data_IF_050883083939
#
_entry.id   IF_050883083939
#
_cell.length_a   1.000
_cell.length_b   1.000
_cell.length_c   1.000
_cell.angle_alpha   90.00
_cell.angle_beta   90.00
_cell.angle_gamma   90.00
#
_symmetry.space_group_name_H-M   'P 1'
#
loop_
_entity.id
_entity.type
_entity.pdbx_description
1 polymer ?
#
# COMPACT_ATOMS: atom_id res chain seq x y z
N UNK A 1 -15.62 -0.94 10.63
CA UNK A 1 -13.75 -1.62 11.34
C UNK A 1 -13.52 -2.34 9.66
N UNK A 2 -11.91 -2.30 9.56
CA UNK A 2 -11.52 -3.21 8.61
C UNK A 2 -11.39 -4.87 8.82
N UNK A 3 -11.39 -5.89 8.53
CA UNK A 3 -10.83 -6.96 8.97
C UNK A 3 -10.46 -7.50 7.55
N UNK A 4 -9.10 -8.72 7.84
CA UNK A 4 -8.72 -9.37 7.49
C UNK A 4 -9.38 -10.29 7.38
N UNK A 5 -9.87 -10.83 5.65
CA UNK A 5 -10.55 -12.18 5.53
C UNK A 5 -9.60 -13.51 4.63
N UNK A 6 -9.54 -14.64 5.11
CA UNK A 6 -8.82 -15.12 4.76
C UNK A 6 -10.26 -16.07 3.64
N UNK A 7 -9.78 -16.53 2.10
CA UNK A 7 -10.73 -16.81 1.50
C UNK A 7 -11.19 -18.64 2.16
N UNK A 8 -12.54 -18.79 2.04
CA UNK A 8 -13.01 -20.28 2.42
C UNK A 8 -12.86 -21.52 1.42
N UNK A 9 -12.23 -21.36 0.57
CA UNK A 9 -12.42 -22.32 -0.59
C UNK A 9 -13.73 -21.47 -1.76
N UNK A 10 -13.79 -21.24 -2.95
CA UNK A 10 -14.73 -21.15 -3.53
C UNK A 10 -15.25 -21.36 -4.64
N UNK A 11 -17.24 -21.73 -4.95
CA UNK A 11 -17.58 -21.99 -5.74
C UNK A 11 -17.87 -20.53 -6.72
N UNK A 12 -17.47 -20.01 -6.43
CA UNK A 12 -17.51 -18.63 -7.93
C UNK A 12 -17.21 -18.74 -9.10
N UNK A 13 -17.92 -18.40 -10.12
CA UNK A 13 -17.66 -19.31 -11.38
C UNK A 13 -16.53 -18.56 -12.18
N UNK A 14 -16.05 -17.52 -11.69
CA UNK A 14 -14.84 -16.08 -12.01
C UNK A 14 -13.89 -16.46 -11.21
N UNK A 15 -13.81 -17.07 -10.57
CA UNK A 15 -12.35 -16.99 -9.74
C UNK A 15 -12.04 -19.05 -10.12
N UNK A 16 -10.67 -19.24 -10.56
CA UNK A 16 -10.29 -20.46 -10.20
C UNK A 16 -8.85 -20.35 -10.06
N UNK A 17 -9.11 -21.53 -9.17
CA UNK A 17 -7.61 -21.42 -8.33
C UNK A 17 -6.92 -23.16 -8.05
N UNK A 18 -5.52 -23.00 -8.18
CA UNK A 18 -4.89 -24.45 -8.35
C UNK A 18 -5.08 -24.96 -7.31
N UNK A 19 -5.23 -24.11 -6.23
CA UNK A 19 -4.96 -24.68 -4.67
C UNK A 19 -5.80 -24.08 -3.82
N UNK A 20 -7.32 -24.07 -4.69
CA UNK A 20 -8.71 -23.74 -4.03
C UNK A 20 -8.51 -22.47 -2.98
N UNK A 21 -7.99 -21.68 -3.34
CA UNK A 21 -7.82 -20.19 -3.06
C UNK A 21 -7.03 -20.09 -1.42
N UNK A 22 -6.69 -21.21 -1.12
CA UNK A 22 -5.64 -21.43 0.51
C UNK A 22 -4.28 -20.04 -0.37
N UNK A 23 -4.21 -19.68 0.85
CA UNK A 23 -3.59 -18.84 0.99
C UNK A 23 -4.19 -16.81 0.17
N UNK A 24 -5.00 -17.02 0.45
CA UNK A 24 -6.04 -15.60 -0.59
C UNK A 24 -6.19 -14.79 1.02
N UNK A 25 -6.01 -13.90 1.02
CA UNK A 25 -6.50 -12.88 1.68
C UNK A 25 -7.14 -11.55 1.11
N UNK A 26 -8.27 -11.23 1.64
CA UNK A 26 -8.92 -9.81 1.13
C UNK A 26 -9.14 -8.71 2.55
N UNK A 27 -9.09 -7.70 2.39
CA UNK A 27 -9.95 -6.62 3.03
C UNK A 27 -11.05 -6.43 3.14
N UNK A 28 -12.38 -6.50 4.02
CA UNK A 28 -13.49 -6.10 3.68
C UNK A 28 -13.83 -5.04 4.75
N UNK A 29 -14.65 -4.24 4.61
CA UNK A 29 -15.30 -3.17 5.72
C UNK A 29 -16.41 -3.33 6.30
N UNK A 30 -16.41 -3.68 7.54
CA UNK A 30 -17.96 -3.67 8.22
C UNK A 30 -18.01 -3.14 9.32
N UNK A 31 -19.18 -1.90 8.95
CA UNK A 31 -19.65 -0.46 9.62
C UNK A 31 -20.05 -1.62 11.45
N UNK A 32 -19.94 -2.38 11.18
CA UNK A 32 -20.59 -2.67 12.74
C UNK A 32 -19.71 -4.18 13.46
N UNK A 33 -18.15 -3.99 12.80
CA UNK A 33 -17.45 -5.03 13.15
C UNK A 33 -16.74 -4.71 14.34
N UNK A 34 -16.32 -4.98 16.05
CA UNK A 34 -15.68 -4.77 16.74
C UNK A 34 -16.71 -4.00 17.92
N UNK A 35 -15.70 -3.93 19.13
CA UNK A 35 -15.96 -3.03 20.12
C UNK A 35 -15.72 -1.56 19.96
N UNK A 36 -16.47 -0.66 20.84
CA UNK A 36 -15.86 0.44 20.74
C UNK A 36 -14.22 1.01 21.29
N UNK A 37 -13.96 -0.01 22.12
CA UNK A 37 -12.82 0.40 22.28
C UNK A 37 -11.55 -0.66 21.60
N UNK A 38 -12.16 -1.52 20.73
CA UNK A 38 -11.58 -2.11 19.50
C UNK A 38 -11.43 -1.02 18.44
N UNK A 39 -12.41 -0.32 18.03
CA UNK A 39 -12.56 0.87 16.89
C UNK A 39 -11.23 1.83 17.86
N UNK A 40 -11.36 2.17 18.70
CA UNK A 40 -10.63 3.56 19.16
C UNK A 40 -9.12 2.72 19.31
N UNK A 41 -8.82 1.79 19.49
CA UNK A 41 -7.06 1.03 19.18
C UNK A 41 -7.03 1.58 17.91
N UNK A 42 -7.63 0.66 16.60
CA UNK A 42 -7.24 1.07 15.68
C UNK A 42 -6.90 2.32 15.06
N UNK A 43 -7.80 3.35 15.73
CA UNK A 43 -8.01 4.91 15.32
C UNK A 43 -6.88 5.34 16.05
N UNK A 44 -6.25 4.78 17.14
CA UNK A 44 -4.66 5.20 18.03
C UNK A 44 -3.97 4.69 17.29
N UNK A 45 -3.87 3.61 16.58
CA UNK A 45 -2.52 2.96 15.83
C UNK A 45 -2.59 4.00 14.62
N UNK A 46 -3.22 3.99 13.77
CA UNK A 46 -3.46 4.99 12.51
C UNK A 46 -2.57 6.53 12.99
N UNK A 47 -3.41 6.67 14.32
CA UNK A 47 -3.04 8.10 14.51
C UNK A 47 -1.23 8.03 15.08
N UNK A 48 -0.77 6.49 15.53
CA UNK A 48 0.67 6.87 16.23
C UNK A 48 1.45 6.57 14.94
N UNK A 49 0.84 5.66 13.85
CA UNK A 49 1.78 5.77 12.68
C UNK A 49 1.84 6.77 11.80
N UNK A 50 0.72 7.67 11.83
CA UNK A 50 0.63 8.87 10.86
C UNK A 50 1.71 9.34 11.92
N UNK A 51 2.21 10.17 12.91
CA UNK A 51 3.06 11.02 14.22
C UNK A 51 4.14 10.21 13.68
N UNK A 52 4.54 9.06 13.26
CA UNK A 52 6.07 8.35 13.18
C UNK A 52 6.00 7.91 11.75
N UNK A 53 5.53 8.10 11.02
CA UNK A 53 5.65 7.84 9.56
C UNK A 53 6.73 8.12 8.79
N UNK A 54 7.50 9.23 9.43
CA UNK A 54 9.19 9.63 8.77
C UNK A 54 10.10 8.64 9.41
N UNK A 55 9.86 8.29 10.33
CA UNK A 55 10.64 7.59 11.43
C UNK A 55 10.59 5.96 10.75
N UNK A 56 8.96 5.26 10.68
CA UNK A 56 8.81 4.05 10.20
C UNK A 56 7.65 4.30 8.89
N UNK A 57 8.49 3.85 8.36
CA UNK A 57 7.75 3.71 6.82
C UNK A 57 6.58 2.55 6.58
N UNK A 58 7.07 1.67 6.64
CA UNK A 58 5.92 0.38 6.53
C UNK A 58 4.85 0.47 8.37
N UNK A 59 3.87 -0.24 7.67
CA UNK A 59 2.16 -0.16 8.51
C UNK A 59 2.73 -1.16 9.72
N UNK A 60 3.78 -1.96 9.67
CA UNK A 60 4.71 -3.37 10.20
C UNK A 60 2.83 -4.00 10.42
N UNK A 61 1.87 -3.95 9.85
CA UNK A 61 1.20 -5.03 9.53
C UNK A 61 0.34 -5.04 11.03
N UNK A 62 -0.02 -3.60 11.43
CA UNK A 62 -0.30 -3.78 12.69
C UNK A 62 -1.87 -3.94 12.92
N UNK A 63 -2.84 -3.23 12.02
CA UNK A 63 -4.04 -3.43 12.32
C UNK A 63 -4.74 -4.98 12.40
N UNK A 64 -4.10 -5.53 11.31
CA UNK A 64 -4.40 -6.93 11.24
C UNK A 64 -3.76 -7.86 12.71
N UNK A 65 -2.61 -7.66 12.82
CA UNK A 65 -2.07 -8.71 14.10
C UNK A 65 -2.72 -7.90 15.22
N UNK A 66 -3.07 -6.81 15.67
CA UNK A 66 -4.08 -6.72 16.57
C UNK A 66 -5.28 -8.01 16.39
N UNK A 67 -5.73 -7.49 15.38
CA UNK A 67 -7.12 -8.47 15.57
C UNK A 67 -6.80 -10.24 15.69
N UNK A 68 -5.75 -10.55 14.72
CA UNK A 68 -5.40 -12.03 14.83
C UNK A 68 -4.83 -12.29 15.99
N UNK A 69 -4.06 -11.58 16.88
CA UNK A 69 -3.43 -11.71 18.04
C UNK A 69 -4.84 -12.10 19.25
N UNK A 70 -5.82 -11.06 19.19
CA UNK A 70 -6.53 -11.42 20.14
C UNK A 70 -7.73 -12.13 19.94
N UNK A 71 -8.13 -12.60 18.56
CA UNK A 71 -9.15 -13.53 18.11
C UNK A 71 -8.61 -14.91 18.60
N UNK A 72 -6.80 -15.45 18.58
CA UNK A 72 -6.31 -16.31 18.91
C UNK A 72 -5.85 -16.40 20.63
N UNK A 73 -6.59 -15.23 21.43
CA UNK A 73 -6.27 -14.92 22.70
C UNK A 73 -4.67 -14.97 23.02
N UNK A 74 -4.01 -14.75 22.18
CA UNK A 74 -2.35 -15.19 22.22
C UNK A 74 -1.74 -13.68 23.00
N UNK A 75 -0.85 -13.93 24.15
CA UNK A 75 -0.51 -13.24 25.07
C UNK A 75 0.84 -13.72 25.15
N UNK A 76 1.90 -12.42 24.49
CA UNK A 76 3.45 -12.70 24.52
C UNK A 76 3.72 -13.06 26.67
N UNK A 77 3.98 -13.95 26.78
CA UNK A 77 4.38 -13.99 28.15
C UNK A 77 6.16 -14.00 28.63
N UNK A 78 7.10 -14.62 26.94
CA UNK A 78 8.36 -14.68 27.07
C UNK A 78 8.55 -12.75 27.02
N UNK A 79 9.55 -12.54 27.99
CA UNK A 79 9.79 -11.09 28.42
C UNK A 79 10.98 -11.13 27.20
N UNK A 80 11.36 -9.73 26.72
CA UNK A 80 11.90 -9.15 25.68
C UNK A 80 13.50 -9.03 25.96
N UNK A 81 14.72 -9.98 26.20
CA UNK A 81 16.02 -9.63 26.09
C UNK A 81 16.05 -7.92 25.63
N UNK A 82 16.64 -7.65 26.86
CA UNK A 82 17.49 -6.02 26.55
C UNK A 82 18.78 -6.26 26.82
N UNK A 83 19.89 -5.98 25.64
CA UNK A 83 20.98 -6.07 25.48
C UNK A 83 21.64 -4.70 24.90
N UNK A 84 22.29 -3.76 26.17
CA UNK A 84 22.60 -2.59 25.61
C UNK A 84 23.75 -2.15 24.77
N UNK A 85 24.09 -1.20 24.17
CA UNK A 85 25.47 -1.24 22.78
C UNK A 85 26.65 -1.60 24.12
N UNK A 86 27.51 -2.34 23.62
CA UNK A 86 28.52 -3.01 23.97
C UNK A 86 28.42 -4.18 24.82
N UNK A 87 27.08 -5.10 25.40
CA UNK A 87 27.37 -5.83 26.38
C UNK A 87 27.45 -7.07 25.24
N UNK A 88 28.00 -8.12 25.82
CA UNK A 88 28.22 -9.73 25.12
C UNK A 88 26.66 -10.35 25.07
N UNK A 89 26.20 -10.52 23.67
CA UNK A 89 25.23 -11.28 23.56
C UNK A 89 25.39 -12.92 23.62
N UNK A 90 24.89 -13.36 24.63
CA UNK A 90 24.75 -14.64 25.78
C UNK A 90 24.06 -15.31 24.60
N UNK A 91 24.03 -16.61 25.08
CA UNK A 91 23.23 -17.66 24.06
C UNK A 91 22.04 -18.05 25.10
N UNK A 92 21.93 -17.40 26.63
CA UNK A 92 20.33 -17.35 27.23
C UNK A 92 19.87 -16.06 26.66
N UNK A 93 20.17 -15.03 25.93
CA UNK A 93 19.94 -13.76 25.49
C UNK A 93 19.13 -14.49 23.99
N UNK A 94 20.00 -15.10 23.19
CA UNK A 94 19.26 -15.31 22.07
C UNK A 94 18.21 -16.17 21.68
N UNK A 95 18.58 -17.55 22.71
CA UNK A 95 17.48 -18.59 22.99
C UNK A 95 16.19 -17.69 23.76
N UNK A 96 16.14 -17.18 24.31
CA UNK A 96 15.11 -16.08 25.10
C UNK A 96 14.42 -15.45 23.94
N UNK A 97 15.06 -14.78 23.22
CA UNK A 97 14.63 -13.35 21.67
C UNK A 97 14.11 -14.70 20.58
N UNK A 98 14.96 -15.47 20.07
CA UNK A 98 14.38 -16.92 19.33
C UNK A 98 12.86 -17.45 20.08
N UNK A 99 13.03 -18.15 20.95
CA UNK A 99 11.22 -18.25 21.89
C UNK A 99 10.57 -17.39 21.62
N UNK A 100 10.87 -15.97 22.11
CA UNK A 100 9.49 -14.86 21.74
C UNK A 100 9.19 -15.00 20.76
N UNK A 101 9.73 -14.70 19.60
CA UNK A 101 9.89 -14.47 18.15
C UNK A 101 9.15 -15.82 17.34
N UNK A 102 9.58 -17.33 17.83
CA UNK A 102 8.51 -18.16 17.68
C UNK A 102 7.15 -18.43 18.22
N UNK A 103 7.04 -18.16 19.04
CA UNK A 103 5.89 -17.75 20.14
C UNK A 103 4.97 -16.76 19.07
N UNK A 104 5.20 -15.81 18.87
CA UNK A 104 4.27 -14.44 18.03
C UNK A 104 4.17 -15.09 16.52
N UNK A 105 5.19 -15.70 16.06
CA UNK A 105 5.17 -16.01 15.05
C UNK A 105 3.95 -17.27 14.34
N UNK A 106 3.86 -18.02 15.49
CA UNK A 106 3.03 -19.23 15.45
C UNK A 106 1.69 -18.71 15.38
N UNK A 107 1.77 -17.44 16.62
CA UNK A 107 0.38 -17.05 16.44
C UNK A 107 0.02 -16.40 15.43
N UNK A 108 0.66 -15.63 14.50
CA UNK A 108 0.22 -15.08 13.31
C UNK A 108 0.17 -15.91 12.19
N UNK A 109 0.37 -17.53 12.14
CA UNK A 109 0.21 -17.80 11.11
C UNK A 109 -1.54 -18.11 10.93
N UNK A 110 -2.01 -18.05 9.75
CA UNK A 110 -3.05 -17.90 8.89
C UNK A 110 -3.43 -19.49 9.68
N UNK A 111 -5.06 -19.94 9.46
CA UNK A 111 -5.43 -21.50 9.31
C UNK A 111 -5.32 -22.32 7.72
N UNK A 112 -4.82 -21.10 7.46
CA UNK A 112 -4.06 -21.79 5.55
C UNK A 112 -2.74 -21.94 5.40
N UNK A 113 -2.12 -21.92 6.83
CA UNK A 113 -0.69 -22.22 7.15
C UNK A 113 0.31 -20.88 6.49
N UNK A 114 -0.23 -19.90 6.03
CA UNK A 114 0.58 -18.77 5.35
C UNK A 114 0.49 -18.01 6.01
N UNK A 115 1.27 -16.99 6.14
CA UNK A 115 1.40 -15.51 7.05
C UNK A 115 1.03 -14.37 6.24
N UNK A 116 -0.11 -13.54 6.68
CA UNK A 116 -0.28 -12.48 6.10
C UNK A 116 0.39 -11.42 6.41
N UNK A 117 0.61 -10.64 5.19
CA UNK A 117 1.53 -9.54 5.33
C UNK A 117 1.12 -8.66 4.53
N UNK A 118 1.72 -7.43 4.32
CA UNK A 118 1.41 -6.42 3.73
C UNK A 118 2.83 -6.25 3.05
N UNK A 119 2.46 -6.06 1.55
CA UNK A 119 3.55 -6.11 0.61
C UNK A 119 3.40 -4.74 -0.01
N UNK A 120 4.04 -3.28 0.79
CA UNK A 120 4.03 -2.27 0.63
C UNK A 120 5.58 -1.88 -0.21
N UNK A 121 5.65 -0.60 -0.38
CA UNK A 121 6.57 -0.48 -1.61
C UNK A 121 6.99 0.72 -2.38
N UNK A 122 6.14 0.21 -3.35
CA UNK A 122 6.06 1.15 -5.08
C UNK A 122 4.88 1.92 -4.68
N UNK A 123 5.19 3.12 -4.94
CA UNK A 123 4.12 4.47 -4.78
C UNK A 123 3.33 4.81 -6.06
N UNK A 124 3.17 3.69 -7.26
CA UNK A 124 2.89 4.15 -8.46
C UNK A 124 1.96 2.66 -9.05
N UNK A 125 1.38 1.80 -7.85
CA UNK A 125 0.28 0.92 -8.14
C UNK A 125 -1.16 1.51 -7.95
N UNK A 126 -1.44 1.95 -6.99
CA UNK A 126 -2.95 2.25 -6.40
C UNK A 126 -3.46 3.47 -7.26
N UNK A 127 -2.12 4.42 -8.37
CA UNK A 127 -2.72 5.55 -8.42
C UNK A 127 -3.52 4.89 -10.34
N UNK A 128 -2.56 4.58 -11.02
CA UNK A 128 -2.82 3.51 -11.86
C UNK A 128 -4.21 2.94 -12.23
N UNK A 129 -4.79 2.07 -10.68
CA UNK A 129 -5.36 1.28 -10.95
C UNK A 129 -6.97 2.29 -10.59
N UNK A 130 -7.07 3.69 -9.73
CA UNK A 130 -7.49 4.17 -9.61
C UNK A 130 -8.00 5.12 -11.18
N UNK A 131 -7.00 5.49 -12.04
CA UNK A 131 -6.92 5.97 -13.06
C UNK A 131 -7.53 4.84 -13.89
N UNK A 132 -7.46 3.78 -14.12
CA UNK A 132 -7.93 2.63 -15.09
C UNK A 132 -9.71 2.42 -14.81
N UNK A 133 -9.89 2.50 -13.24
CA UNK A 133 -11.32 2.46 -12.99
C UNK A 133 -12.09 3.55 -13.10
N UNK A 134 -11.27 4.65 -13.32
CA UNK A 134 -11.75 6.05 -13.79
C UNK A 134 -12.07 6.12 -15.03
N UNK A 135 -11.43 5.87 -15.90
CA UNK A 135 -11.74 5.97 -17.29
C UNK A 135 -12.72 4.76 -18.06
N UNK A 136 -12.90 3.93 -17.25
CA UNK A 136 -13.69 2.61 -17.55
C UNK A 136 -14.78 2.83 -16.75
N UNK A 137 -15.17 3.94 -15.98
CA UNK A 137 -16.58 4.34 -15.21
C UNK A 137 -17.03 3.11 -13.85
N UNK A 138 -15.86 2.43 -13.50
CA UNK A 138 -16.04 1.39 -12.39
C UNK A 138 -15.43 2.18 -11.57
N UNK A 139 -15.12 3.09 -10.98
CA UNK A 139 -14.65 3.70 -9.71
C UNK A 139 -15.36 3.76 -8.68
N UNK A 140 -16.68 3.67 -9.08
CA UNK A 140 -17.78 4.41 -7.49
C UNK A 140 -18.00 2.59 -7.51
N UNK A 141 -18.54 1.40 -8.42
CA UNK A 141 -18.69 -0.17 -8.25
C UNK A 141 -17.67 -0.79 -7.25
N UNK A 142 -16.28 -0.26 -8.09
CA UNK A 142 -15.30 -1.17 -7.05
C UNK A 142 -15.13 -0.90 -6.20
N UNK A 143 -14.62 0.59 -6.16
CA UNK A 143 -14.03 1.09 -4.89
C UNK A 143 -15.60 1.91 -3.76
N UNK A 144 -15.73 1.52 -2.80
CA UNK A 144 -16.66 1.80 -1.45
C UNK A 144 -15.79 3.24 -1.12
N UNK A 145 -16.75 3.80 -0.48
CA UNK A 145 -16.42 5.16 0.29
C UNK A 145 -15.23 4.94 1.81
N UNK A 146 -15.36 4.11 2.13
CA UNK A 146 -14.19 3.65 2.61
C UNK A 146 -13.12 2.89 1.79
N UNK A 147 -12.97 2.19 0.70
CA UNK A 147 -11.92 1.97 -0.19
C UNK A 147 -10.69 3.68 -0.51
N UNK A 148 -11.84 4.11 -0.72
CA UNK A 148 -11.12 5.71 -1.10
C UNK A 148 -10.58 6.15 -0.13
N UNK A 149 -11.56 6.33 1.37
CA UNK A 149 -10.52 6.95 2.52
C UNK A 149 -9.11 6.65 2.65
N UNK A 150 -9.32 4.90 2.45
CA UNK A 150 -8.25 4.12 2.65
C UNK A 150 -6.84 4.42 1.93
N UNK A 151 -7.57 4.65 0.53
CA UNK A 151 -6.27 4.90 -0.75
C UNK A 151 -5.50 6.07 -0.32
N UNK A 152 -6.73 7.15 0.05
CA UNK A 152 -6.28 8.85 0.53
C UNK A 152 -5.32 9.19 1.37
N UNK A 153 -5.71 8.10 2.55
CA UNK A 153 -4.74 7.92 3.81
C UNK A 153 -3.04 7.33 3.57
N UNK A 154 -3.42 6.07 2.59
CA UNK A 154 -1.92 6.01 2.37
C UNK A 154 -1.24 6.57 1.84
N UNK A 155 -1.62 7.64 0.94
CA UNK A 155 -1.33 8.83 -0.01
C UNK A 155 -0.62 10.05 0.92
N UNK A 156 -1.51 9.91 1.76
CA UNK A 156 -1.46 10.88 2.72
C UNK A 156 -0.02 10.81 3.96
N UNK A 157 -0.29 9.58 4.62
CA UNK A 157 0.60 9.17 5.38
C UNK A 157 2.69 8.59 4.05
N UNK A 158 2.70 8.85 3.22
CA UNK A 158 3.38 8.49 2.36
C UNK A 158 4.30 9.77 1.69
N UNK A 159 3.37 11.24 1.84
CA UNK A 159 3.91 12.21 1.52
C UNK A 159 4.97 12.52 2.33
N UNK A 160 6.51 13.06 1.42
CA UNK A 160 7.61 13.71 1.32
C UNK A 160 7.45 15.12 2.64
N UNK A 161 8.11 15.49 3.30
CA UNK A 161 7.99 17.12 3.39
C UNK A 161 8.27 17.81 2.79
N UNK A 162 8.77 17.63 1.64
CA UNK A 162 8.67 18.25 1.12
C UNK A 162 7.68 18.71 -0.34
N UNK A 163 6.46 17.92 0.03
CA UNK A 163 4.90 17.73 -0.64
C UNK A 163 5.00 16.78 -1.75
N UNK A 164 6.12 16.17 -2.37
CA UNK A 164 5.99 14.88 -3.45
C UNK A 164 6.19 13.71 -2.96
N UNK A 165 6.05 12.40 -3.50
CA UNK A 165 5.94 10.95 -3.32
C UNK A 165 7.50 10.87 -3.74
N UNK A 166 7.87 9.55 -3.02
CA UNK A 166 9.39 8.91 -4.31
C UNK A 166 8.86 7.56 -4.59
N UNK A 167 9.64 7.06 -5.49
CA UNK A 167 9.45 5.93 -6.39
C UNK A 167 8.77 4.58 -5.58
N UNK A 168 9.36 4.41 -3.78
CA UNK A 168 8.75 3.52 -3.20
C UNK A 168 8.53 4.09 -1.44
N UNK A 169 7.98 3.96 -0.52
CA UNK A 169 7.81 4.43 0.79
C UNK A 169 8.90 4.82 1.17
N UNK A 170 9.55 5.64 1.92
CA UNK A 170 10.38 6.74 2.44
C UNK A 170 11.47 7.11 0.93
N UNK A 171 11.18 6.50 0.22
CA UNK A 171 12.36 7.11 -1.56
C UNK A 171 12.07 8.64 -1.45
N UNK A 172 12.93 9.35 -2.02
CA UNK A 172 12.97 10.92 -2.49
C UNK A 172 12.09 11.50 -3.60
N UNK A 173 11.13 12.30 -3.21
CA UNK A 173 10.29 12.57 -4.28
C UNK A 173 10.93 12.40 -5.40
N UNK A 174 10.04 12.12 -6.26
CA UNK A 174 9.76 11.93 -8.30
C UNK A 174 8.89 12.63 -8.65
N UNK A 175 8.92 13.32 -9.97
CA UNK A 175 8.07 13.36 -10.68
C UNK A 175 6.91 12.57 -11.16
N UNK A 176 7.37 11.50 -11.72
CA UNK A 176 6.44 9.78 -11.50
C UNK A 176 5.81 10.00 -10.43
N UNK A 177 6.02 9.56 -9.40
CA UNK A 177 5.27 9.01 -8.17
C UNK A 177 4.74 10.86 -7.85
N UNK A 178 5.06 11.91 -7.71
CA UNK A 178 4.49 13.05 -7.19
C UNK A 178 3.10 13.34 -8.00
N UNK A 179 3.29 13.18 -9.77
CA UNK A 179 2.34 13.32 -10.16
C UNK A 179 1.21 12.81 -10.36
N UNK A 180 1.78 11.06 -10.36
CA UNK A 180 0.68 10.48 -10.23
C UNK A 180 -0.51 10.39 -8.50
N UNK A 181 0.54 10.21 -7.78
CA UNK A 181 -0.52 10.63 -6.51
C UNK A 181 -1.36 12.07 -6.46
N UNK A 182 -0.83 13.05 -6.88
CA UNK A 182 -1.78 14.26 -7.01
C UNK A 182 -3.14 14.08 -7.82
N UNK A 183 -2.78 13.45 -9.36
CA UNK A 183 -3.89 12.49 -9.90
C UNK A 183 -4.52 12.06 -9.18
N UNK A 184 -4.35 11.13 -8.51
CA UNK A 184 -4.86 9.91 -7.84
C UNK A 184 -6.01 10.39 -6.96
N UNK A 185 -5.18 11.87 -5.98
CA UNK A 185 -6.14 12.60 -5.45
C UNK A 185 -7.11 12.90 -5.66
N UNK A 186 -6.96 13.75 -7.03
CA UNK A 186 -7.97 14.72 -7.88
C UNK A 186 -9.05 13.62 -8.02
N UNK A 187 -8.95 12.33 -8.76
CA UNK A 187 -9.75 11.07 -9.27
C UNK A 187 -10.68 11.02 -8.13
N UNK A 188 -9.96 10.84 -7.23
CA UNK A 188 -11.11 10.41 -5.78
C UNK A 188 -11.52 12.18 -5.61
N UNK A 189 -11.53 13.07 -6.07
CA UNK A 189 -12.56 13.99 -5.69
C UNK A 189 -12.02 15.25 -4.60
N UNK A 190 -10.48 15.09 -4.08
CA UNK A 190 -10.08 15.91 -3.50
C UNK A 190 -9.90 17.15 -4.31
N UNK A 191 -10.04 18.30 -3.45
CA UNK A 191 -10.21 19.23 -4.28
C UNK A 191 -7.93 20.30 -4.64
N UNK A 192 -8.16 21.13 -5.44
CA UNK A 192 -6.72 21.35 -5.88
C UNK A 192 -6.01 21.67 -4.74
N UNK A 193 -6.66 22.66 -3.69
CA UNK A 193 -6.10 23.34 -2.27
C UNK A 193 -6.53 22.47 -1.57
N UNK A 194 -6.74 21.06 -1.36
CA UNK A 194 -7.61 20.25 -0.45
C UNK A 194 -6.30 19.10 0.44
N UNK A 195 -7.05 18.06 0.74
CA UNK A 195 -6.76 16.98 1.24
C UNK A 195 -5.73 16.89 2.92
N UNK A 196 -5.53 16.24 3.30
CA UNK A 196 -4.81 15.97 5.03
C UNK A 196 -3.33 17.21 4.80
N UNK A 197 -3.66 18.49 5.31
CA UNK A 197 -2.49 19.33 5.41
C UNK A 197 -2.09 19.98 4.10
N UNK A 198 -3.20 20.42 3.22
CA UNK A 198 -3.08 20.42 1.81
C UNK A 198 -2.47 19.85 1.30
N UNK A 199 -2.32 18.34 1.12
CA UNK A 199 -1.42 17.46 0.54
C UNK A 199 -1.42 17.78 -0.87
N UNK A 200 -2.54 18.01 -1.49
CA UNK A 200 -2.86 18.16 -3.15
C UNK A 200 -2.05 19.32 -3.66
N UNK A 201 -2.67 20.60 -2.59
CA UNK A 201 -1.49 21.94 -3.32
C UNK A 201 -0.06 21.83 -2.79
N UNK A 202 0.65 21.35 -1.89
CA UNK A 202 1.96 21.14 -1.81
C UNK A 202 2.77 20.07 -2.99
N UNK A 203 1.84 18.95 -3.19
CA UNK A 203 1.87 18.05 -4.44
C UNK A 203 1.69 19.07 -5.58
N UNK A 204 0.99 19.62 -6.27
CA UNK A 204 1.12 20.72 -7.10
C UNK A 204 2.21 21.79 -7.26
N UNK A 205 2.81 21.99 -6.64
CA UNK A 205 3.59 22.78 -5.67
C UNK A 205 5.13 22.38 -6.53
N UNK A 206 5.38 20.81 -5.62
CA UNK A 206 6.68 20.24 -5.86
C UNK A 206 6.97 20.14 -7.23
N UNK A 207 5.80 19.78 -8.28
CA UNK A 207 5.67 19.64 -9.44
C UNK A 207 6.31 20.76 -10.49
N UNK A 208 5.15 22.23 -10.31
CA UNK A 208 5.18 23.43 -10.74
C UNK A 208 6.81 23.80 -10.45
N UNK A 209 7.42 23.91 -9.51
CA UNK A 209 9.20 23.96 -8.79
C UNK A 209 10.13 23.91 -10.12
N UNK A 210 9.36 22.25 -10.09
CA UNK A 210 11.07 21.39 -10.93
C UNK A 210 10.17 21.09 -12.32
N UNK A 211 9.86 21.91 -12.99
CA UNK A 211 9.43 22.19 -14.44
C UNK A 211 8.07 21.67 -14.83
N UNK A 212 7.51 21.37 -14.42
CA UNK A 212 6.05 20.65 -14.21
C UNK A 212 6.23 19.37 -14.82
N UNK A 213 4.84 18.45 -15.48
CA UNK A 213 4.69 17.25 -15.62
C UNK A 213 5.30 17.13 -16.43
N UNK A 214 5.72 17.86 -17.94
CA UNK A 214 6.26 17.43 -19.01
C UNK A 214 7.69 16.08 -18.80
N UNK A 215 8.67 16.84 -17.23
CA UNK A 215 9.63 16.05 -17.29
C UNK A 215 9.63 14.52 -16.05
N UNK A 216 8.29 13.78 -16.45
CA UNK A 216 8.10 13.03 -16.24
C UNK A 216 8.54 11.82 -17.06
N UNK A 217 8.61 10.49 -16.33
CA UNK A 217 9.68 9.42 -17.10
C UNK A 217 8.58 9.06 -17.79
N UNK A 218 9.02 7.74 -19.01
CA UNK A 218 8.34 7.65 -20.14
C UNK A 218 6.80 6.66 -19.95
N UNK A 219 6.94 5.70 -18.38
CA UNK A 219 5.62 5.48 -17.66
C UNK A 219 4.83 6.78 -17.50
N UNK A 220 4.96 7.40 -16.62
CA UNK A 220 4.58 8.72 -16.82
C UNK A 220 3.29 9.30 -17.65
N UNK A 221 4.26 9.05 -18.55
CA UNK A 221 3.82 9.65 -19.98
C UNK A 221 2.91 9.28 -20.57
N UNK A 222 2.73 7.88 -20.49
CA UNK A 222 2.09 6.63 -21.31
C UNK A 222 0.60 6.89 -20.33
N UNK A 223 0.87 6.56 -19.10
CA UNK A 223 -0.25 7.12 -17.60
C UNK A 223 -0.99 8.45 -18.40
N UNK A 224 -0.47 9.47 -17.97
CA UNK A 224 -0.99 10.68 -19.00
C UNK A 224 -1.88 10.53 -20.30
N UNK A 225 -1.01 10.00 -21.05
CA UNK A 225 -1.79 9.82 -22.10
C UNK A 225 -3.08 9.12 -21.86
N UNK A 226 -3.03 7.98 -21.68
CA UNK A 226 -4.43 6.84 -21.62
C UNK A 226 -5.52 8.19 -20.85
N UNK A 227 -4.92 8.84 -19.70
CA UNK A 227 -6.05 9.82 -19.26
C UNK A 227 -6.37 10.99 -19.89
N UNK A 228 -5.75 11.16 -20.91
CA UNK A 228 -5.74 11.89 -22.02
C UNK A 228 -5.34 13.42 -21.46
N UNK A 229 -4.57 13.56 -20.38
CA UNK A 229 -3.99 14.82 -19.89
C UNK A 229 -2.55 15.06 -20.53
N UNK A 230 -2.16 13.99 -21.59
CA UNK A 230 -0.75 14.33 -22.04
C UNK A 230 -0.91 13.46 -23.83
N UNK A 231 -0.08 14.57 -24.80
CA UNK A 231 -0.30 14.20 -26.03
C UNK A 231 0.40 12.66 -26.35
N UNK A 232 -0.33 12.15 -26.81
CA UNK A 232 0.28 10.53 -27.71
C UNK A 232 1.89 10.92 -28.06
N UNK A 233 1.63 11.73 -28.78
CA UNK A 233 3.33 12.10 -29.98
C UNK A 233 4.03 12.53 -28.64
N UNK A 234 4.19 12.71 -27.56
CA UNK A 234 5.21 13.44 -26.78
C UNK A 234 5.45 11.73 -25.55
N UNK A 235 5.00 10.75 -26.11
CA UNK A 235 5.47 9.70 -25.74
C UNK A 235 6.58 9.25 -26.56
N UNK A 236 7.75 8.14 -26.50
CA UNK A 236 7.99 7.38 -27.43
C UNK A 236 7.54 6.04 -27.39
N UNK A 237 7.25 5.71 -28.96
CA UNK A 237 6.78 4.74 -29.82
C UNK A 237 7.12 3.28 -29.07
N UNK A 238 6.10 2.86 -28.69
CA UNK A 238 5.82 0.99 -28.15
C UNK A 238 5.04 0.60 -29.10
N UNK A 239 5.91 0.28 -30.33
CA UNK A 239 5.49 -0.63 -32.04
C UNK A 239 4.75 -2.18 -31.43
N UNK A 240 3.51 -2.21 -31.46
CA UNK A 240 3.32 -3.87 -31.54
C UNK A 240 3.77 -4.52 -32.63
N UNK A 241 4.64 -4.19 -33.56
CA UNK A 241 4.73 -5.02 -34.56
C UNK A 241 6.24 -5.45 -34.23
N UNK A 242 6.96 -5.24 -32.96
CA UNK A 242 7.85 -6.07 -32.40
C UNK A 242 7.24 -7.67 -31.86
N UNK A 243 6.25 -8.05 -32.06
CA UNK A 243 5.48 -9.06 -31.31
C UNK A 243 5.57 -9.73 -32.59
N UNK A 244 5.74 -9.74 -33.82
CA UNK A 244 5.86 -10.13 -35.11
C UNK A 244 6.91 -11.22 -35.63
N UNK A 245 7.96 -10.71 -34.86
CA UNK A 245 9.03 -11.13 -34.96
C UNK A 245 9.66 -12.67 -34.32
N UNK A 246 10.60 -12.85 -35.38
CA UNK A 246 10.73 -14.53 -34.76
C UNK A 246 11.40 -14.08 -33.03
N UNK A 247 11.21 -15.60 -32.88
CA UNK A 247 11.74 -15.09 -31.56
C UNK A 247 13.61 -15.66 -31.33
N UNK A 248 14.00 -15.78 -32.56
CA UNK A 248 15.36 -15.64 -32.51
C UNK A 248 16.29 -13.93 -33.19
N UNK A 249 15.27 -13.28 -33.16
CA UNK A 249 15.45 -12.09 -33.31
C UNK A 249 15.85 -11.31 -32.19
N UNK A 250 16.66 -10.28 -32.44
CA UNK A 250 17.82 -9.87 -31.14
C UNK A 250 16.86 -9.09 -30.23
N UNK A 251 15.55 -8.18 -30.80
CA UNK A 251 14.71 -7.11 -29.56
C UNK A 251 13.01 -8.16 -29.67
N UNK A 252 12.86 -9.97 -29.75
CA UNK A 252 11.83 -10.35 -29.91
C UNK A 252 12.08 -10.64 -28.19
#
# INVERSE_FOLDING_TARGET
MWRLKIGEGGNDPYLQSTNNFLGRQTWEFDPNAGTDEERAEVEEARLNFYNNRFNVQPSSDLLWRLQFLKEKKMKQTIPQPKIEDGEEVTHEATTAAVNKSVHLFSALQSIHGHWPAENSGPMFFSAPLVMSLYITGHLNTIFSSEHRKEILRYIYCHQNEDGGWGLYIGGHSTMFCTALNYICMRLLGVGPDGGLNNACERGRKWILDRGGVTTISSWGKTWLSILGVYEWSGCQPMPPEFWLFPSYFPIH
#
